data_IF_357316263390
#
_entry.id   IF_357316263390
#
_cell.length_a   1.000
_cell.length_b   1.000
_cell.length_c   1.000
_cell.angle_alpha   90.00
_cell.angle_beta   90.00
_cell.angle_gamma   90.00
#
_symmetry.space_group_name_H-M   'P 1'
#
loop_
_entity.id
_entity.type
_entity.pdbx_description
1 polymer ?
#
# COMPACT_ATOMS: atom_id res chain seq x y z
N UNK A 1 -48.58 -34.13 1.62
CA UNK A 1 -48.38 -33.29 1.68
C UNK A 1 -46.88 -33.20 3.01
N UNK A 2 -46.77 -34.01 3.51
CA UNK A 2 -45.63 -34.39 4.56
C UNK A 2 -44.51 -33.97 4.04
N UNK A 3 -43.91 -35.15 2.98
CA UNK A 3 -43.36 -35.32 2.11
C UNK A 3 -42.92 -33.86 1.27
N UNK A 4 -43.33 -32.83 1.12
CA UNK A 4 -43.42 -32.01 0.24
C UNK A 4 -42.93 -30.98 1.02
N UNK A 5 -43.73 -31.00 2.78
CA UNK A 5 -42.91 -29.99 3.73
C UNK A 5 -41.06 -30.31 4.21
N UNK A 6 -40.81 -32.11 3.92
CA UNK A 6 -39.41 -31.75 4.64
C UNK A 6 -38.94 -31.61 3.53
N UNK A 7 -39.22 -31.83 2.10
CA UNK A 7 -38.23 -31.27 1.13
C UNK A 7 -37.85 -29.53 1.03
N UNK A 8 -39.34 -28.73 1.40
CA UNK A 8 -39.21 -27.44 1.50
C UNK A 8 -37.85 -27.08 2.29
N UNK A 9 -38.13 -27.50 3.56
CA UNK A 9 -37.45 -27.22 4.59
C UNK A 9 -35.36 -27.57 4.58
N UNK A 10 -35.58 -29.13 3.58
CA UNK A 10 -33.92 -29.24 3.40
C UNK A 10 -33.59 -28.14 2.11
N UNK A 11 -34.24 -27.91 1.43
CA UNK A 11 -34.18 -26.62 0.46
C UNK A 11 -33.54 -25.53 1.31
N UNK A 12 -34.04 -24.88 2.33
CA UNK A 12 -33.81 -24.08 3.04
C UNK A 12 -32.37 -23.80 3.71
N UNK A 13 -32.25 -25.07 4.22
CA UNK A 13 -30.76 -25.35 4.93
C UNK A 13 -29.46 -25.14 3.97
N UNK A 14 -29.46 -25.79 2.67
CA UNK A 14 -28.52 -25.32 2.01
C UNK A 14 -28.95 -24.27 1.14
N UNK A 15 -30.08 -23.46 0.96
CA UNK A 15 -29.87 -22.08 0.54
C UNK A 15 -29.22 -21.54 1.33
N UNK A 16 -29.44 -21.36 2.71
CA UNK A 16 -28.99 -20.34 3.85
C UNK A 16 -27.32 -20.74 4.06
N UNK A 17 -26.72 -22.00 3.52
CA UNK A 17 -25.06 -22.31 3.62
C UNK A 17 -24.02 -21.84 2.89
N UNK A 18 -24.44 -21.35 1.44
CA UNK A 18 -24.04 -20.37 0.70
C UNK A 18 -24.11 -18.47 0.91
N UNK A 19 -24.53 -18.14 2.47
CA UNK A 19 -24.13 -16.56 2.98
C UNK A 19 -22.80 -16.57 3.37
N UNK A 20 -21.22 -17.50 3.29
CA UNK A 20 -20.40 -17.68 3.79
C UNK A 20 -19.54 -15.67 3.24
N UNK A 21 -20.15 -14.60 3.93
CA UNK A 21 -19.54 -13.61 3.97
C UNK A 21 -18.10 -13.67 3.70
N UNK A 22 -17.34 -14.04 2.36
CA UNK A 22 -15.74 -13.19 2.22
C UNK A 22 -15.66 -11.83 2.74
N UNK A 23 -15.15 -12.12 4.43
CA UNK A 23 -14.53 -10.90 5.14
C UNK A 23 -13.21 -10.97 4.31
N UNK A 24 -13.12 -9.45 3.74
CA UNK A 24 -12.13 -8.85 3.14
C UNK A 24 -11.72 -7.93 4.71
N UNK A 25 -10.82 -9.36 5.20
CA UNK A 25 -9.52 -8.55 6.14
C UNK A 25 -8.91 -7.62 5.35
N UNK A 26 -8.81 -6.41 5.57
CA UNK A 26 -7.90 -5.25 4.87
C UNK A 26 -7.14 -4.60 6.05
N UNK A 27 -5.51 -5.31 6.26
CA UNK A 27 -4.67 -5.09 6.83
C UNK A 27 -3.73 -4.11 6.24
N UNK A 28 -3.27 -3.41 7.10
CA UNK A 28 -2.65 -1.58 6.34
C UNK A 28 -1.64 -1.80 7.47
N UNK A 29 -0.75 -1.49 6.88
CA UNK A 29 0.81 -1.63 7.38
C UNK A 29 1.97 -0.17 7.22
N UNK A 30 2.25 0.16 8.09
CA UNK A 30 3.07 1.54 7.55
C UNK A 30 4.71 1.23 7.45
N UNK A 31 5.27 1.58 6.62
CA UNK A 31 6.86 1.32 5.93
C UNK A 31 6.73 3.22 5.77
N UNK A 32 7.90 2.78 6.15
CA UNK A 32 8.81 4.19 6.05
C UNK A 32 10.45 4.09 5.42
N UNK A 33 11.15 4.42 4.22
CA UNK A 33 11.93 4.93 3.60
C UNK A 33 12.64 6.01 4.06
N UNK A 34 14.16 6.35 3.57
CA UNK A 34 14.86 7.46 4.17
C UNK A 34 15.43 7.67 3.03
N UNK A 35 15.78 8.77 2.26
CA UNK A 35 16.30 9.36 1.13
C UNK A 35 17.04 9.94 1.78
N UNK A 36 18.44 9.97 1.32
CA UNK A 36 19.40 11.27 1.51
C UNK A 36 20.17 12.15 0.61
N UNK A 37 19.59 13.69 0.66
CA UNK A 37 20.38 13.95 -0.28
C UNK A 37 21.21 14.65 -0.03
N UNK A 38 22.67 15.13 -0.33
CA UNK A 38 23.87 15.70 0.22
C UNK A 38 23.35 16.55 -0.54
N UNK A 39 23.90 17.94 0.57
CA UNK A 39 24.43 19.54 0.05
C UNK A 39 25.00 19.61 -1.00
N UNK A 40 25.84 19.24 -1.59
CA UNK A 40 26.77 19.30 -2.64
C UNK A 40 25.95 18.40 -4.12
N UNK A 41 24.44 18.23 -3.71
CA UNK A 41 23.78 17.64 -4.71
C UNK A 41 23.39 18.31 -6.10
N UNK A 42 23.84 18.27 -6.89
CA UNK A 42 23.37 19.03 -7.91
C UNK A 42 21.99 19.31 -8.54
N UNK A 43 21.44 20.27 -9.28
CA UNK A 43 20.24 20.55 -9.56
C UNK A 43 20.12 19.47 -10.73
N UNK A 44 18.63 18.97 -11.34
CA UNK A 44 18.07 18.29 -12.27
C UNK A 44 18.71 17.02 -12.14
N UNK A 45 19.23 16.36 -11.01
CA UNK A 45 19.42 15.39 -10.69
C UNK A 45 18.36 14.73 -9.74
N UNK A 46 18.41 12.94 -10.73
CA UNK A 46 17.05 11.75 -9.94
C UNK A 46 17.75 11.47 -8.65
N UNK A 47 17.16 11.77 -7.86
CA UNK A 47 18.09 10.46 -6.23
C UNK A 47 16.84 9.56 -6.17
N UNK A 48 17.20 8.25 -5.53
CA UNK A 48 16.57 6.88 -5.34
C UNK A 48 16.84 6.38 -4.03
N UNK A 49 16.27 5.93 -3.36
CA UNK A 49 16.27 5.28 -2.17
C UNK A 49 15.12 3.77 -2.44
N UNK A 50 15.97 2.85 -2.00
CA UNK A 50 15.00 1.76 -2.09
C UNK A 50 15.30 0.60 -0.79
N UNK A 51 14.20 0.71 -0.10
CA UNK A 51 14.28 -0.42 1.10
C UNK A 51 12.97 -1.15 1.03
N UNK A 52 13.67 -2.12 1.79
CA UNK A 52 12.58 -3.63 2.05
C UNK A 52 11.93 -3.99 2.62
N UNK A 53 10.79 -3.56 2.06
CA UNK A 53 9.73 -3.75 3.22
C UNK A 53 9.98 -5.64 3.84
N UNK A 54 9.48 -5.47 5.06
CA UNK A 54 9.73 -7.01 5.96
C UNK A 54 8.42 -7.81 5.24
N UNK A 55 9.07 -9.22 4.51
CA UNK A 55 8.30 -9.77 3.72
C UNK A 55 6.62 -9.98 3.50
N UNK A 56 5.66 -9.52 2.65
CA UNK A 56 4.53 -9.80 2.90
C UNK A 56 4.40 -10.99 3.53
N UNK A 57 5.04 -11.81 3.18
CA UNK A 57 5.31 -12.83 3.73
C UNK A 57 5.25 -13.27 4.88
N UNK A 58 6.72 -13.21 5.67
CA UNK A 58 6.60 -12.87 6.93
C UNK A 58 5.22 -12.32 8.11
N UNK A 59 4.91 -11.26 7.37
CA UNK A 59 3.61 -10.45 8.13
C UNK A 59 2.27 -11.52 8.14
N UNK A 60 2.09 -12.53 6.79
CA UNK A 60 1.23 -13.18 6.82
C UNK A 60 1.13 -14.72 7.08
N UNK A 61 2.95 -15.24 7.63
CA UNK A 61 2.97 -16.43 7.48
C UNK A 61 3.03 -17.04 8.38
N UNK A 62 2.79 -16.56 9.82
CA UNK A 62 2.39 -16.96 10.94
C UNK A 62 1.52 -18.11 10.88
N UNK A 63 1.60 -19.48 10.99
CA UNK A 63 0.91 -20.78 11.23
C UNK A 63 -0.32 -20.89 10.33
N UNK A 64 -0.32 -20.71 8.86
CA UNK A 64 -0.99 -21.44 8.06
C UNK A 64 -1.28 -20.76 7.01
N UNK A 65 -0.39 -19.86 6.53
CA UNK A 65 -0.47 -19.03 5.33
C UNK A 65 -1.42 -19.16 4.62
N UNK A 66 -2.64 -18.20 4.56
CA UNK A 66 -3.67 -17.75 3.35
C UNK A 66 -3.02 -16.41 2.41
N UNK A 67 -1.67 -16.63 2.06
CA UNK A 67 -1.03 -15.84 1.08
C UNK A 67 -1.61 -15.89 -0.09
N UNK A 68 -2.15 -17.13 -1.11
CA UNK A 68 -2.77 -17.17 -1.76
C UNK A 68 -4.27 -16.72 -1.77
N UNK A 69 -5.02 -16.17 -0.96
CA UNK A 69 -6.20 -15.46 -0.66
C UNK A 69 -5.60 -13.82 -0.53
N UNK A 70 -4.51 -13.47 -0.97
CA UNK A 70 -4.44 -12.14 -1.04
C UNK A 70 -4.58 -11.52 -2.37
N UNK A 71 -5.83 -11.17 -2.85
CA UNK A 71 -6.42 -10.90 -4.00
C UNK A 71 -5.25 -9.59 -4.39
N UNK A 72 -5.25 -8.59 -3.74
CA UNK A 72 -4.47 -6.78 -4.25
C UNK A 72 -3.60 -6.44 -3.21
N UNK A 73 -2.66 -6.24 -3.54
CA UNK A 73 -2.18 -5.40 -2.43
C UNK A 73 -1.71 -3.87 -3.23
N UNK A 74 -1.99 -2.63 -2.71
CA UNK A 74 -2.58 -0.99 -2.89
C UNK A 74 -1.60 -0.45 -1.38
N UNK A 75 -1.84 0.50 -2.19
CA UNK A 75 -1.02 1.96 -1.11
C UNK A 75 -2.13 2.57 -0.55
N UNK A 76 -2.70 2.67 0.61
CA UNK A 76 -3.42 3.43 0.81
C UNK A 76 -3.52 4.94 0.95
N UNK A 77 -2.12 5.40 1.52
CA UNK A 77 -1.58 6.78 1.64
C UNK A 77 -0.10 6.49 1.49
N UNK A 78 0.46 8.17 1.15
CA UNK A 78 1.63 8.29 0.94
C UNK A 78 2.13 9.54 1.67
N UNK A 79 3.13 9.61 2.14
CA UNK A 79 3.68 11.14 2.75
C UNK A 79 5.28 11.39 2.78
N UNK A 80 5.88 11.91 2.63
CA UNK A 80 7.07 12.66 2.55
C UNK A 80 7.47 13.72 3.83
N UNK A 81 8.30 13.05 4.47
CA UNK A 81 8.64 14.68 5.32
C UNK A 81 9.86 14.96 5.56
N UNK A 82 10.68 16.26 5.54
CA UNK A 82 12.26 16.60 5.95
C UNK A 82 12.44 16.36 7.03
N UNK A 83 13.34 15.39 7.56
CA UNK A 83 13.76 14.73 9.13
C UNK A 83 15.07 15.26 9.08
N UNK A 84 15.63 15.39 8.71
CA UNK A 84 17.10 16.52 8.80
C UNK A 84 17.59 17.34 7.39
N UNK A 85 17.55 18.62 7.42
CA UNK A 85 16.91 18.85 8.72
C UNK A 85 15.43 19.68 8.69
N UNK A 86 14.70 19.00 9.82
CA UNK A 86 13.18 19.33 9.78
C UNK A 86 12.65 20.80 8.95
N UNK A 87 13.41 21.60 8.89
CA UNK A 87 12.64 22.65 8.17
C UNK A 87 12.90 23.20 7.01
N UNK A 88 13.56 21.94 6.31
CA UNK A 88 14.02 22.22 4.61
C UNK A 88 12.49 21.86 3.96
N UNK A 89 12.76 22.67 2.99
CA UNK A 89 11.53 22.93 2.22
C UNK A 89 11.93 21.90 1.19
N UNK A 90 10.56 21.16 0.97
CA UNK A 90 10.49 20.03 -0.04
C UNK A 90 10.20 20.37 -1.53
N UNK A 91 10.12 21.68 -1.75
CA UNK A 91 9.61 22.31 -3.35
C UNK A 91 11.10 22.38 -3.79
N UNK A 92 12.55 21.70 -3.29
CA UNK A 92 13.13 21.72 -4.04
C UNK A 92 13.49 20.54 -4.90
N UNK A 93 12.30 19.92 -4.79
CA UNK A 93 12.20 18.58 -5.64
C UNK A 93 11.07 19.02 -6.92
N UNK A 94 11.27 18.92 -7.87
CA UNK A 94 10.30 18.94 -9.37
C UNK A 94 8.98 17.98 -8.75
N UNK A 95 9.56 16.85 -8.61
CA UNK A 95 8.64 15.51 -8.28
C UNK A 95 9.26 14.37 -8.30
N UNK A 96 8.57 14.06 -7.17
CA UNK A 96 8.43 12.62 -6.27
C UNK A 96 7.79 11.48 -6.99
N UNK A 97 8.17 10.28 -7.09
CA UNK A 97 7.56 9.16 -7.44
C UNK A 97 8.15 7.75 -6.74
N UNK A 98 6.38 6.79 -5.89
CA UNK A 98 6.86 6.03 -5.33
C UNK A 98 6.61 4.93 -5.93
N UNK A 99 7.45 3.84 -6.02
CA UNK A 99 7.08 2.76 -6.84
C UNK A 99 7.26 1.26 -5.92
N UNK A 100 6.34 0.11 -5.91
CA UNK A 100 6.33 -0.89 -5.00
C UNK A 100 7.06 -2.22 -6.12
N UNK A 101 8.27 -2.76 -5.67
CA UNK A 101 8.59 -3.79 -6.25
C UNK A 101 8.36 -4.47 -5.95
N UNK A 102 8.32 -6.19 -6.70
CA UNK A 102 7.74 -7.31 -6.36
C UNK A 102 8.85 -8.46 -7.72
N UNK A 103 9.83 -8.45 -7.22
CA UNK A 103 11.26 -9.16 -7.72
C UNK A 103 11.60 -7.92 -8.59
N UNK A 104 11.52 -8.46 -9.88
CA UNK A 104 11.75 -7.72 -11.10
C UNK A 104 11.01 -6.61 -11.68
N UNK A 105 9.45 -6.92 -11.27
CA UNK A 105 8.34 -5.80 -11.55
C UNK A 105 8.48 -4.73 -11.01
N UNK A 106 8.34 -3.53 -11.47
CA UNK A 106 7.93 -2.09 -10.74
C UNK A 106 7.15 -1.59 -10.98
N UNK A 107 6.02 -1.26 -10.01
CA UNK A 107 4.78 -0.43 -10.27
C UNK A 107 4.55 1.11 -9.64
N UNK A 108 3.82 1.85 -10.34
CA UNK A 108 4.01 3.47 -9.65
C UNK A 108 2.76 3.52 -8.81
N UNK A 109 2.75 3.76 -7.30
CA UNK A 109 1.64 3.41 -6.77
C UNK A 109 1.84 4.57 -5.98
N UNK A 110 2.85 6.19 -6.01
CA UNK A 110 2.13 7.34 -5.60
C UNK A 110 3.17 8.30 -6.57
N UNK A 111 2.46 9.56 -6.66
CA UNK A 111 3.70 10.72 -7.20
C UNK A 111 2.94 12.12 -6.82
N UNK A 112 3.58 12.63 -6.74
CA UNK A 112 3.87 14.24 -6.68
C UNK A 112 4.31 14.87 -7.95
N UNK A 113 3.62 15.33 -9.03
CA UNK A 113 4.01 16.12 -9.99
C UNK A 113 4.40 17.71 -9.41
N UNK A 114 5.09 18.60 -10.35
CA UNK A 114 5.02 19.98 -9.94
C UNK A 114 4.78 20.30 -8.84
N UNK A 115 5.76 20.34 -7.51
CA UNK A 115 5.82 20.00 -5.96
C UNK A 115 6.49 22.10 -6.04
N UNK A 116 5.33 22.66 -5.43
CA UNK A 116 5.87 24.12 -5.43
C UNK A 116 6.74 24.35 -4.13
N UNK A 117 7.37 25.67 -4.88
CA UNK A 117 8.69 25.97 -4.29
C UNK A 117 7.91 26.57 -2.48
N UNK A 118 6.25 26.85 -2.05
CA UNK A 118 6.19 26.91 -0.96
C UNK A 118 5.48 25.39 -0.05
N UNK A 119 5.94 24.35 -0.40
CA UNK A 119 4.93 23.19 -0.12
C UNK A 119 5.15 23.23 1.21
N UNK A 120 6.69 23.70 1.98
CA UNK A 120 7.33 23.51 3.30
C UNK A 120 7.72 21.96 3.88
N UNK A 121 8.06 21.61 4.86
CA UNK A 121 8.83 20.32 4.58
C UNK A 121 7.67 19.00 4.73
N UNK A 122 6.21 19.06 4.50
CA UNK A 122 5.82 17.94 4.88
C UNK A 122 4.70 17.82 3.46
N UNK A 123 4.58 16.54 2.50
CA UNK A 123 4.00 16.48 1.60
C UNK A 123 3.07 15.08 1.16
N UNK A 124 1.74 15.20 1.55
CA UNK A 124 0.81 13.84 0.79
C UNK A 124 1.33 13.62 -0.42
N UNK A 125 1.41 12.62 -1.11
CA UNK A 125 1.24 11.78 -2.32
C UNK A 125 0.44 11.45 -2.91
N UNK A 126 0.03 11.87 -4.17
CA UNK A 126 -1.42 11.16 -5.14
C UNK A 126 -1.11 9.67 -5.07
N UNK A 127 -1.91 8.98 -5.17
CA UNK A 127 -1.97 7.51 -5.14
C UNK A 127 -2.39 7.03 -6.12
N UNK A 128 -2.64 5.56 -6.87
CA UNK A 128 -2.83 5.29 -8.20
C UNK A 128 -3.56 4.39 -7.71
#
# INVERSE_FOLDING_TARGET
MKKIAIGLFILTIFASSCATLQSIVKSTFPYTSTLIVPASSQTGKTFSATSSASSIDQIFTGSGSNTSQISQVRMSSAKIEAVSPSSQNLGVFKSINVYLLNGSNQVLVATRNDVSATTGNSLVLDID
#
